data_IF_731979540962
#
_entry.id   IF_731979540962
#
_cell.length_a   1.000
_cell.length_b   1.000
_cell.length_c   1.000
_cell.angle_alpha   90.00
_cell.angle_beta   90.00
_cell.angle_gamma   90.00
#
_symmetry.space_group_name_H-M   'P 1'
#
loop_
_entity.id
_entity.type
_entity.pdbx_description
1 polymer ?
#
# COMPACT_ATOMS: atom_id res chain seq x y z
N UNK A 1 26.56 -48.01 -44.01
CA UNK A 1 28.20 -48.34 -44.21
C UNK A 1 28.88 -47.77 -45.47
N UNK A 2 29.29 -46.67 -45.86
CA UNK A 2 29.28 -45.91 -47.56
C UNK A 2 30.06 -47.10 -48.06
N UNK A 3 31.14 -47.78 -47.64
CA UNK A 3 31.70 -48.79 -48.49
C UNK A 3 31.19 -49.90 -49.25
N UNK A 4 29.86 -50.17 -48.35
CA UNK A 4 29.10 -50.92 -48.94
C UNK A 4 28.06 -50.19 -50.04
N UNK A 5 28.09 -49.14 -50.36
CA UNK A 5 27.43 -48.24 -51.49
C UNK A 5 28.48 -48.43 -52.82
N UNK A 6 29.52 -48.92 -52.81
CA UNK A 6 30.14 -48.80 -53.87
C UNK A 6 30.18 -50.33 -54.88
N UNK A 7 30.18 -50.03 -55.87
CA UNK A 7 30.30 -51.18 -57.23
C UNK A 7 30.64 -52.22 -56.53
N UNK A 8 30.20 -53.28 -56.87
CA UNK A 8 30.90 -54.89 -56.97
C UNK A 8 32.12 -55.17 -57.29
N UNK A 9 33.23 -54.19 -58.08
CA UNK A 9 34.10 -54.63 -58.74
C UNK A 9 35.11 -53.58 -57.60
N UNK A 10 34.61 -53.03 -56.07
CA UNK A 10 35.44 -52.15 -55.49
C UNK A 10 36.32 -52.96 -54.65
N UNK A 11 37.36 -52.88 -54.32
CA UNK A 11 38.48 -53.27 -53.67
C UNK A 11 38.28 -53.10 -52.01
N UNK A 12 38.79 -53.43 -51.39
CA UNK A 12 38.62 -53.15 -49.70
C UNK A 12 39.36 -52.34 -49.33
N UNK A 13 40.37 -51.62 -49.97
CA UNK A 13 40.91 -49.96 -49.59
C UNK A 13 39.86 -49.30 -50.05
N UNK A 14 39.87 -48.85 -51.28
CA UNK A 14 38.52 -48.18 -51.87
C UNK A 14 36.88 -48.24 -50.60
N UNK A 15 36.76 -49.42 -50.83
CA UNK A 15 35.75 -50.00 -49.41
C UNK A 15 35.84 -49.15 -47.67
N UNK A 16 37.19 -49.29 -47.55
CA UNK A 16 37.94 -48.40 -46.51
C UNK A 16 37.89 -46.75 -46.12
N UNK A 17 38.43 -46.70 -47.34
CA UNK A 17 38.44 -45.37 -47.84
C UNK A 17 37.64 -44.47 -47.82
N UNK A 18 36.42 -44.90 -48.57
CA UNK A 18 35.40 -44.47 -48.34
C UNK A 18 34.15 -44.36 -47.04
N UNK A 19 34.51 -45.35 -46.31
CA UNK A 19 33.99 -45.49 -45.14
C UNK A 19 34.71 -44.33 -43.65
N UNK A 20 36.33 -44.06 -44.40
CA UNK A 20 36.59 -43.17 -43.29
C UNK A 20 36.31 -41.59 -44.32
N UNK A 21 35.91 -41.50 -45.37
CA UNK A 21 35.45 -40.08 -45.69
C UNK A 21 34.25 -39.93 -45.83
N UNK A 22 33.75 -40.72 -44.92
CA UNK A 22 31.75 -40.77 -44.46
C UNK A 22 31.96 -39.67 -43.57
N UNK A 23 32.30 -38.22 -44.00
CA UNK A 23 31.75 -37.02 -42.55
C UNK A 23 30.61 -36.87 -42.38
N UNK A 24 29.04 -37.43 -43.37
CA UNK A 24 27.80 -37.45 -42.76
C UNK A 24 27.95 -38.02 -41.72
N UNK A 25 28.59 -38.98 -41.47
CA UNK A 25 28.51 -39.73 -39.41
C UNK A 25 28.38 -38.48 -38.58
N UNK A 26 29.80 -37.51 -39.04
CA UNK A 26 29.94 -36.91 -37.86
C UNK A 26 29.29 -35.63 -37.97
N UNK A 27 28.76 -35.29 -38.90
CA UNK A 27 27.76 -33.84 -39.16
C UNK A 27 26.23 -34.42 -39.18
N UNK A 28 25.73 -35.50 -40.04
CA UNK A 28 24.09 -35.41 -39.63
C UNK A 28 23.55 -34.95 -38.74
N UNK A 29 23.58 -35.98 -37.19
CA UNK A 29 23.84 -35.69 -36.18
C UNK A 29 23.49 -34.02 -35.54
N UNK A 30 24.18 -33.36 -36.09
CA UNK A 30 24.46 -31.33 -35.55
C UNK A 30 23.88 -30.89 -36.37
N UNK A 31 23.73 -31.21 -38.35
CA UNK A 31 22.68 -30.74 -39.07
C UNK A 31 21.29 -31.14 -38.76
N UNK A 32 20.14 -32.57 -38.37
CA UNK A 32 19.52 -32.80 -37.41
C UNK A 32 19.30 -31.77 -36.36
N UNK A 33 20.08 -31.68 -35.59
CA UNK A 33 20.36 -30.31 -34.63
C UNK A 33 19.72 -29.36 -34.96
N UNK A 34 20.28 -27.93 -35.76
CA UNK A 34 20.12 -27.25 -36.45
C UNK A 34 18.34 -26.97 -36.31
N UNK A 35 17.64 -27.33 -36.55
CA UNK A 35 16.31 -27.65 -37.00
C UNK A 35 15.33 -27.32 -35.17
N UNK A 36 15.82 -28.36 -34.19
CA UNK A 36 15.76 -28.05 -33.21
C UNK A 36 16.26 -27.29 -31.92
N UNK A 37 17.20 -26.60 -32.33
CA UNK A 37 18.00 -26.00 -31.48
C UNK A 37 17.19 -24.90 -30.54
N UNK A 38 16.61 -24.16 -31.57
CA UNK A 38 15.26 -23.11 -30.93
C UNK A 38 14.73 -23.67 -30.24
N UNK A 39 14.04 -24.75 -30.33
CA UNK A 39 12.46 -24.94 -30.10
C UNK A 39 12.54 -26.15 -28.60
N UNK A 40 13.77 -27.06 -29.01
CA UNK A 40 13.54 -28.38 -27.94
C UNK A 40 15.36 -28.71 -27.13
N UNK A 41 16.03 -28.05 -27.66
CA UNK A 41 17.20 -28.44 -27.32
C UNK A 41 18.33 -27.32 -26.35
N UNK A 42 17.79 -25.79 -27.14
CA UNK A 42 18.27 -25.01 -26.57
C UNK A 42 19.53 -25.16 -25.53
N UNK A 43 20.79 -25.16 -26.32
CA UNK A 43 22.19 -24.95 -25.96
C UNK A 43 21.95 -23.50 -24.97
N UNK A 44 22.99 -23.74 -24.07
CA UNK A 44 23.17 -22.30 -22.68
C UNK A 44 23.91 -21.36 -23.46
N UNK A 45 25.01 -21.84 -24.61
CA UNK A 45 25.92 -20.50 -25.58
C UNK A 45 25.12 -20.34 -26.48
N UNK A 46 23.65 -20.60 -26.74
CA UNK A 46 22.61 -19.86 -27.80
C UNK A 46 21.65 -19.26 -26.91
N UNK A 47 21.25 -18.90 -25.82
CA UNK A 47 20.20 -18.28 -25.23
C UNK A 47 20.72 -16.46 -25.61
N UNK A 48 21.76 -16.09 -24.84
CA UNK A 48 22.06 -14.67 -25.59
C UNK A 48 21.48 -14.34 -26.96
N UNK A 49 21.98 -14.86 -27.79
CA UNK A 49 21.78 -14.84 -29.42
C UNK A 49 20.32 -14.94 -29.69
N UNK A 50 19.64 -16.16 -28.77
CA UNK A 50 17.80 -16.22 -29.03
C UNK A 50 17.16 -14.86 -28.35
N UNK A 51 17.46 -14.78 -27.32
CA UNK A 51 16.97 -13.26 -26.19
C UNK A 51 16.78 -12.29 -27.14
N UNK A 52 18.51 -11.91 -28.03
CA UNK A 52 18.40 -10.89 -28.90
C UNK A 52 17.48 -11.16 -30.45
N UNK A 53 17.40 -11.91 -31.03
CA UNK A 53 16.55 -12.45 -31.86
C UNK A 53 15.40 -12.47 -31.82
N UNK A 54 15.16 -12.67 -30.58
CA UNK A 54 13.63 -12.52 -29.93
C UNK A 54 13.02 -11.32 -29.35
N UNK A 55 14.08 -10.42 -29.45
CA UNK A 55 14.12 -9.05 -28.60
C UNK A 55 13.47 -9.02 -27.53
N UNK A 56 13.76 -9.93 -26.52
CA UNK A 56 13.63 -10.07 -25.35
C UNK A 56 14.48 -9.54 -24.03
N UNK A 57 15.37 -8.58 -24.79
CA UNK A 57 16.27 -8.15 -23.94
C UNK A 57 15.89 -7.04 -22.72
N UNK A 58 14.98 -6.24 -22.91
CA UNK A 58 14.31 -5.62 -22.01
C UNK A 58 13.58 -6.15 -21.50
N UNK A 59 13.37 -7.24 -20.94
CA UNK A 59 12.71 -8.42 -20.02
C UNK A 59 13.19 -9.23 -19.15
N UNK A 60 14.65 -8.88 -19.24
CA UNK A 60 15.56 -9.95 -18.69
C UNK A 60 15.39 -9.49 -17.38
N UNK A 61 15.39 -8.12 -16.73
CA UNK A 61 15.37 -8.15 -15.57
C UNK A 61 14.16 -8.51 -14.69
N UNK A 62 13.23 -8.53 -14.99
CA UNK A 62 12.10 -9.50 -14.82
C UNK A 62 12.11 -11.02 -14.88
N UNK A 63 12.45 -11.60 -15.63
CA UNK A 63 12.40 -13.32 -15.55
C UNK A 63 14.45 -13.30 -15.64
N UNK A 64 15.17 -13.41 -15.03
CA UNK A 64 16.25 -13.81 -14.57
C UNK A 64 16.77 -15.49 -15.01
N UNK A 65 16.09 -16.30 -15.26
CA UNK A 65 15.87 -17.25 -16.40
C UNK A 65 16.18 -17.23 -17.49
N UNK A 66 16.96 -17.39 -18.11
CA UNK A 66 16.87 -17.42 -19.79
C UNK A 66 16.56 -18.31 -20.37
N UNK A 67 15.87 -19.65 -20.10
CA UNK A 67 14.97 -20.64 -20.33
C UNK A 67 13.41 -20.13 -20.13
N UNK A 68 12.98 -19.70 -19.10
CA UNK A 68 11.43 -19.27 -18.79
C UNK A 68 11.36 -17.94 -19.35
N UNK A 69 12.21 -16.71 -20.02
CA UNK A 69 12.32 -16.29 -20.69
C UNK A 69 12.09 -16.08 -21.87
N UNK A 70 12.32 -17.29 -22.87
CA UNK A 70 12.54 -17.28 -24.08
C UNK A 70 10.68 -17.77 -23.81
N UNK A 71 10.78 -18.77 -23.20
CA UNK A 71 9.07 -19.65 -23.08
C UNK A 71 7.78 -18.53 -22.67
N UNK A 72 7.96 -17.71 -21.75
CA UNK A 72 6.66 -16.55 -21.26
C UNK A 72 7.36 -15.13 -21.83
N UNK A 73 8.28 -14.68 -22.63
CA UNK A 73 8.19 -13.93 -23.27
C UNK A 73 7.57 -14.00 -25.13
N UNK A 74 7.89 -15.26 -25.25
CA UNK A 74 7.55 -15.10 -26.53
C UNK A 74 5.96 -15.15 -26.42
N UNK A 75 5.17 -15.59 -25.51
CA UNK A 75 3.95 -15.58 -25.08
C UNK A 75 3.35 -13.80 -25.06
N UNK A 76 4.35 -13.37 -24.29
CA UNK A 76 4.02 -11.90 -23.91
C UNK A 76 3.90 -10.86 -25.25
N UNK A 77 4.95 -11.42 -26.24
CA UNK A 77 5.08 -11.03 -26.78
C UNK A 77 3.64 -10.85 -28.14
N UNK A 78 3.46 -11.49 -27.90
CA UNK A 78 2.17 -12.28 -29.10
C UNK A 78 0.85 -11.26 -28.22
N UNK A 79 0.51 -11.32 -26.77
CA UNK A 79 -0.50 -10.58 -26.48
C UNK A 79 -0.43 -9.13 -26.08
N UNK A 80 1.30 -8.38 -26.31
CA UNK A 80 1.60 -7.62 -26.48
C UNK A 80 0.61 -6.09 -26.76
N UNK A 81 0.13 -4.86 -25.68
CA UNK A 81 -1.37 -4.10 -26.04
C UNK A 81 -2.40 -4.39 -25.43
N UNK A 82 -2.13 -5.75 -25.03
CA UNK A 82 -3.68 -6.22 -23.80
C UNK A 82 -3.68 -6.78 -23.02
N UNK A 83 -4.55 -6.85 -21.75
CA UNK A 83 -4.31 -6.55 -20.28
C UNK A 83 -4.02 -7.95 -19.97
N UNK A 84 -3.97 -8.84 -20.50
CA UNK A 84 -3.25 -10.57 -20.60
C UNK A 84 -1.71 -10.07 -20.62
N UNK A 85 -1.61 -9.58 -21.35
CA UNK A 85 0.18 -8.81 -21.27
C UNK A 85 0.83 -7.98 -20.21
N UNK A 86 -0.34 -7.31 -19.90
CA UNK A 86 -0.21 -6.71 -18.07
C UNK A 86 -0.73 -7.62 -17.03
N UNK A 87 -1.53 -8.26 -17.01
CA UNK A 87 -1.30 -9.71 -16.01
C UNK A 87 0.30 -10.51 -16.30
N UNK A 88 0.23 -11.11 -17.51
CA UNK A 88 1.63 -12.01 -16.95
C UNK A 88 2.76 -11.39 -16.82
N UNK A 89 2.30 -9.98 -17.31
CA UNK A 89 3.84 -9.31 -16.65
C UNK A 89 4.25 -8.93 -15.27
N UNK A 90 3.05 -8.97 -14.68
CA UNK A 90 2.95 -8.57 -13.07
C UNK A 90 3.04 -9.92 -12.38
N UNK A 91 2.39 -11.16 -12.83
CA UNK A 91 3.19 -12.57 -12.35
C UNK A 91 4.74 -12.63 -12.63
N UNK A 92 5.23 -12.20 -13.12
CA UNK A 92 6.76 -12.38 -12.93
C UNK A 92 7.84 -11.62 -11.78
N UNK A 93 7.02 -10.67 -11.89
CA UNK A 93 6.86 -9.56 -10.31
C UNK A 93 6.34 -10.21 -8.91
N UNK A 94 5.37 -11.67 -9.23
CA UNK A 94 4.87 -12.26 -8.42
C UNK A 94 3.67 -10.88 -7.09
N UNK A 95 2.73 -10.46 -8.60
CA UNK A 95 1.87 -9.27 -8.01
C UNK A 95 0.63 -9.59 -8.79
N UNK A 96 -0.13 -9.35 -7.82
CA UNK A 96 -1.52 -9.57 -8.63
C UNK A 96 -2.72 -8.20 -9.15
N UNK A 97 -3.40 -7.59 -9.67
CA UNK A 97 -3.76 -6.70 -9.82
C UNK A 97 -4.72 -6.69 -11.03
N UNK A 98 -6.20 -5.31 -10.48
CA UNK A 98 -7.28 -5.72 -11.22
C UNK A 98 -7.80 -4.46 -11.88
N UNK A 99 -7.50 -4.12 -13.17
CA UNK A 99 -7.89 -3.30 -14.30
C UNK A 99 -9.14 -2.72 -14.01
N UNK A 100 -8.43 -1.39 -13.90
CA UNK A 100 -9.76 -0.44 -13.97
C UNK A 100 -9.43 0.81 -15.05
N UNK A 101 -10.73 0.91 -16.16
CA UNK A 101 -10.28 2.24 -16.89
C UNK A 101 -10.98 3.08 -16.47
N UNK A 102 -10.22 4.53 -17.10
CA UNK A 102 -11.52 5.69 -16.62
C UNK A 102 -12.61 5.71 -17.10
N UNK A 103 -13.04 6.22 -16.69
CA UNK A 103 -14.62 6.74 -16.82
C UNK A 103 -14.57 7.80 -18.25
N UNK A 104 -15.37 7.19 -19.21
CA UNK A 104 -14.86 7.68 -20.18
C UNK A 104 -15.51 9.00 -20.51
N UNK A 105 -16.40 9.55 -20.11
CA UNK A 105 -16.58 11.17 -19.60
C UNK A 105 -15.35 11.94 -19.47
N UNK A 106 -14.01 11.85 -19.19
CA UNK A 106 -12.68 12.28 -18.72
C UNK A 106 -11.56 12.78 -19.80
N UNK A 107 -11.81 13.54 -19.46
CA UNK A 107 -10.67 14.37 -20.78
C UNK A 107 -9.60 13.33 -20.87
N UNK A 108 -8.68 13.15 -20.27
CA UNK A 108 -8.10 11.75 -20.29
C UNK A 108 -8.19 10.60 -19.76
N UNK A 109 -9.55 9.95 -21.14
CA UNK A 109 -10.23 9.07 -21.08
C UNK A 109 -9.50 7.53 -21.05
N UNK A 110 -8.26 7.58 -22.22
CA UNK A 110 -7.49 6.75 -22.17
C UNK A 110 -6.50 6.19 -21.00
N UNK A 111 -6.89 6.56 -20.07
CA UNK A 111 -5.78 6.50 -18.28
C UNK A 111 -6.57 5.04 -18.17
N UNK A 112 -5.25 4.49 -17.25
CA UNK A 112 -5.90 3.78 -16.34
C UNK A 112 -5.54 3.06 -15.34
N UNK A 113 -6.35 2.74 -14.31
CA UNK A 113 -5.51 2.25 -12.86
C UNK A 113 -5.49 0.41 -12.72
N UNK A 114 -4.59 0.47 -11.60
CA UNK A 114 -4.35 -0.76 -10.87
C UNK A 114 -4.46 -1.24 -9.95
N UNK A 115 -5.40 -1.82 -9.25
CA UNK A 115 -6.00 -2.19 -7.91
C UNK A 115 -4.99 -3.26 -7.44
N UNK A 116 -4.17 -3.35 -6.71
CA UNK A 116 -3.50 -4.29 -6.02
C UNK A 116 -3.88 -4.80 -4.99
N UNK A 117 -3.84 -6.43 -4.82
CA UNK A 117 -4.10 -7.30 -4.27
C UNK A 117 -3.57 -7.47 -2.98
N UNK A 118 -2.79 -7.36 -2.66
CA UNK A 118 -1.62 -6.99 -2.03
C UNK A 118 -0.45 -5.74 -2.00
N UNK A 119 -0.34 -4.81 -0.65
CA UNK A 119 0.82 -3.83 -0.66
C UNK A 119 2.22 -4.15 -1.69
N UNK A 120 2.31 -3.52 -2.65
CA UNK A 120 3.96 -3.58 -3.12
C UNK A 120 5.26 -3.30 -2.53
N UNK A 121 6.36 -3.73 -2.55
CA UNK A 121 7.30 -3.32 -1.88
C UNK A 121 8.23 -2.77 -2.59
N UNK A 122 8.65 -1.03 -2.01
CA UNK A 122 9.02 -0.28 -2.84
C UNK A 122 10.01 -0.34 -3.35
N UNK A 123 10.66 -0.98 -3.74
CA UNK A 123 11.77 -1.12 -5.21
C UNK A 123 11.17 -2.16 -6.23
N UNK A 124 9.79 -2.67 -6.03
CA UNK A 124 9.38 -2.99 -6.97
C UNK A 124 8.64 -1.95 -8.05
N UNK A 125 7.80 -1.27 -7.15
CA UNK A 125 7.59 0.23 -8.03
C UNK A 125 7.49 0.53 -9.51
N UNK A 126 9.26 0.48 -9.46
CA UNK A 126 10.07 1.25 -10.87
C UNK A 126 9.74 -0.18 -12.02
N UNK A 127 9.58 -1.26 -11.36
CA UNK A 127 10.13 -2.64 -12.32
C UNK A 127 8.20 -3.11 -12.55
N UNK A 128 7.36 -2.79 -11.81
CA UNK A 128 5.76 -2.58 -11.92
C UNK A 128 5.29 -1.32 -13.21
N UNK A 129 6.14 -0.10 -12.86
CA UNK A 129 5.69 0.96 -13.93
C UNK A 129 5.94 0.53 -15.05
N UNK A 130 7.39 0.30 -15.49
CA UNK A 130 8.09 -0.36 -16.26
C UNK A 130 7.17 -1.48 -17.18
N UNK A 131 7.23 -2.91 -16.30
CA UNK A 131 7.01 -3.89 -17.20
C UNK A 131 5.23 -3.50 -17.46
N UNK A 132 4.49 -3.03 -17.19
CA UNK A 132 2.96 -2.19 -17.40
C UNK A 132 3.31 -0.99 -18.18
N UNK A 133 4.14 -0.36 -18.84
CA UNK A 133 4.21 0.51 -19.83
C UNK A 133 4.87 -0.35 -21.45
N UNK A 134 5.38 -1.57 -20.61
CA UNK A 134 6.20 -2.11 -21.90
C UNK A 134 4.99 -3.01 -22.41
N UNK A 135 4.13 -2.88 -21.42
CA UNK A 135 2.87 -4.47 -21.82
C UNK A 135 1.38 -3.71 -22.73
N UNK A 136 0.96 -2.47 -21.76
CA UNK A 136 -0.11 -1.48 -22.19
C UNK A 136 0.04 -1.32 -23.84
N UNK A 137 -1.51 -1.06 -24.34
CA UNK A 137 -0.98 -0.31 -25.98
C UNK A 137 -0.56 1.18 -25.49
N UNK A 138 0.28 1.22 -26.52
CA UNK A 138 0.27 2.73 -26.81
C UNK A 138 -0.72 3.94 -26.56
N UNK A 139 -1.76 3.97 -26.90
CA UNK A 139 -2.44 4.74 -26.99
C UNK A 139 -3.04 4.70 -24.77
N UNK A 140 -2.50 3.86 -24.45
CA UNK A 140 -3.01 3.48 -22.99
C UNK A 140 -2.55 4.38 -22.26
N UNK A 141 -2.26 5.27 -21.08
CA UNK A 141 -2.02 5.23 -20.24
C UNK A 141 -2.15 4.48 -18.94
N UNK A 142 -1.05 4.03 -17.99
CA UNK A 142 -0.61 3.51 -16.60
C UNK A 142 -0.85 5.16 -15.53
N UNK A 143 -2.20 5.51 -14.86
CA UNK A 143 -2.08 6.32 -14.12
C UNK A 143 -1.72 6.07 -12.93
N UNK A 144 -2.37 5.25 -12.23
CA UNK A 144 -2.00 5.03 -11.02
C UNK A 144 -1.85 3.77 -10.32
N UNK A 145 -1.30 3.11 -9.18
CA UNK A 145 -1.67 1.69 -8.70
C UNK A 145 -2.17 2.38 -7.26
N UNK A 146 -3.26 1.65 -6.91
CA UNK A 146 -4.00 1.66 -5.51
C UNK A 146 -4.15 0.24 -4.91
N UNK A 147 -3.80 0.77 -3.64
CA UNK A 147 -3.80 -0.45 -2.61
C UNK A 147 -4.45 0.03 -1.28
N UNK A 148 -5.38 -0.13 -0.71
CA UNK A 148 -6.17 0.29 0.55
C UNK A 148 -6.75 1.34 0.63
N UNK A 149 -6.15 2.58 -0.05
CA UNK A 149 -6.40 3.68 -0.17
C UNK A 149 -6.73 4.60 -1.62
N UNK A 150 -7.87 4.57 -1.63
CA UNK A 150 -8.67 4.82 -2.93
C UNK A 150 -9.17 6.27 -3.26
N UNK A 151 -8.80 7.41 -3.31
CA UNK A 151 -9.19 8.87 -2.99
C UNK A 151 -9.56 9.11 -4.71
N UNK A 152 -10.80 9.14 -5.41
CA UNK A 152 -10.09 9.52 -7.01
C UNK A 152 -10.94 10.90 -6.69
N UNK A 153 -10.39 11.59 -8.10
CA UNK A 153 -10.79 12.76 -8.74
C UNK A 153 -12.27 13.19 -8.82
N UNK A 154 -12.75 14.19 -8.38
CA UNK A 154 -14.02 14.60 -8.45
C UNK A 154 -14.66 14.77 -9.46
N UNK A 155 -15.23 14.11 -10.03
CA UNK A 155 -16.11 14.24 -11.65
C UNK A 155 -17.13 15.41 -11.63
N UNK A 156 -16.46 16.55 -11.59
CA UNK A 156 -16.45 17.73 -11.91
C UNK A 156 -17.53 18.46 -12.97
N UNK A 157 -16.89 17.78 -14.44
CA UNK A 157 -17.08 17.86 -15.97
C UNK A 157 -19.02 18.41 -15.73
N UNK A 158 -18.75 19.30 -16.65
CA UNK A 158 -20.26 19.72 -16.78
C UNK A 158 -21.42 20.39 -15.82
N UNK A 159 -20.76 20.48 -14.47
CA UNK A 159 -20.97 21.21 -13.17
C UNK A 159 -20.51 22.67 -13.00
N UNK A 160 -21.38 23.29 -11.97
CA UNK A 160 -20.49 24.15 -11.26
C UNK A 160 -19.33 24.50 -10.61
N UNK A 161 -18.95 23.22 -10.40
CA UNK A 161 -17.92 22.74 -10.13
C UNK A 161 -16.44 22.37 -11.44
N UNK A 162 -16.74 22.28 -12.42
CA UNK A 162 -15.66 21.96 -13.54
C UNK A 162 -14.43 22.62 -13.87
N UNK A 163 -14.35 24.14 -12.93
CA UNK A 163 -13.24 24.92 -13.34
C UNK A 163 -12.93 25.06 -11.50
N UNK A 164 -13.13 23.94 -11.01
CA UNK A 164 -12.84 24.01 -9.26
C UNK A 164 -11.36 22.81 -8.94
N UNK A 165 -10.40 23.72 -8.41
CA UNK A 165 -9.24 23.06 -8.37
C UNK A 165 -9.09 21.35 -7.67
N UNK A 166 -10.58 20.75 -7.70
CA UNK A 166 -10.92 19.36 -7.26
C UNK A 166 -10.75 18.15 -7.81
N UNK A 167 -9.60 18.39 -8.88
CA UNK A 167 -9.50 17.20 -9.49
C UNK A 167 -8.23 16.43 -8.98
N UNK A 168 -7.94 16.65 -7.38
CA UNK A 168 -6.75 16.00 -7.05
C UNK A 168 -6.88 14.87 -6.64
N UNK A 169 -6.00 13.70 -7.46
CA UNK A 169 -6.53 12.37 -7.08
C UNK A 169 -6.27 12.06 -5.96
N UNK A 170 -5.90 10.78 -4.71
CA UNK A 170 -4.94 10.35 -4.11
C UNK A 170 -4.15 9.96 -4.72
N UNK A 171 -2.54 10.03 -4.12
CA UNK A 171 -1.34 9.15 -4.36
C UNK A 171 0.02 10.04 -4.67
N UNK A 172 0.78 9.68 -4.92
CA UNK A 172 2.32 10.56 -4.98
C UNK A 172 2.98 9.46 -6.05
N UNK A 173 3.84 10.58 -6.87
CA UNK A 173 4.87 9.74 -7.85
C UNK A 173 6.34 9.74 -6.99
N UNK A 174 6.64 8.39 -6.97
CA UNK A 174 7.91 8.19 -6.19
C UNK A 174 9.15 7.45 -7.17
N UNK A 175 8.20 7.46 -9.15
CA UNK A 175 9.52 6.62 -9.82
C UNK A 175 9.15 7.62 -10.81
N UNK A 176 10.60 7.55 -11.52
CA UNK A 176 10.87 8.27 -13.25
C UNK A 176 9.70 8.41 -14.35
N UNK A 177 8.64 7.03 -14.24
CA UNK A 177 7.29 7.08 -15.08
C UNK A 177 6.43 8.17 -14.67
N UNK A 178 6.33 8.92 -13.45
CA UNK A 178 5.37 9.87 -12.90
C UNK A 178 3.80 9.12 -12.79
N UNK A 179 3.81 7.30 -12.86
CA UNK A 179 2.78 6.95 -12.65
C UNK A 179 2.41 7.18 -10.38
N UNK A 180 0.99 7.14 -10.98
CA UNK A 180 0.66 8.02 -9.00
C UNK A 180 0.54 6.64 -7.97
N UNK A 181 1.35 6.47 -6.93
CA UNK A 181 0.96 4.89 -6.15
C UNK A 181 0.14 5.72 -4.66
N UNK A 182 -1.00 5.47 -4.56
CA UNK A 182 -1.67 5.69 -3.93
C UNK A 182 -1.84 4.36 -2.56
N UNK A 183 -1.08 4.46 -1.73
CA UNK A 183 -1.06 3.27 -0.82
C UNK A 183 -1.63 3.48 0.64
N UNK A 184 -2.38 2.43 1.02
CA UNK A 184 -2.83 3.17 2.66
C UNK A 184 -3.36 1.96 3.51
N UNK A 185 -3.05 1.56 4.60
CA UNK A 185 -3.16 0.55 5.70
C UNK A 185 -3.96 1.37 6.87
N UNK A 186 -4.60 -0.02 7.12
CA UNK A 186 -5.29 0.85 8.92
C UNK A 186 -5.11 -0.25 9.57
N UNK A 187 -4.69 0.59 11.06
CA UNK A 187 -4.66 -0.24 12.26
C UNK A 187 -5.40 0.14 13.13
N UNK A 188 -6.22 -1.13 13.05
CA UNK A 188 -7.24 -0.45 14.04
C UNK A 188 -6.97 -0.62 15.64
N UNK A 189 -7.48 -0.28 16.59
CA UNK A 189 -6.72 -0.77 17.93
C UNK A 189 -7.99 -0.23 19.07
N UNK A 190 -7.96 -1.29 19.96
CA UNK A 190 -9.51 -1.38 21.18
C UNK A 190 -8.26 -1.16 22.44
N UNK A 191 -8.94 -0.04 23.12
CA UNK A 191 -8.15 0.17 24.33
C UNK A 191 -8.84 0.96 25.44
N UNK A 192 -8.26 0.52 26.25
CA UNK A 192 -9.26 0.77 27.75
C UNK A 192 -8.89 1.85 28.63
N UNK A 193 -9.14 3.14 28.93
CA UNK A 193 -8.19 3.92 29.64
C UNK A 193 -8.39 3.48 30.87
N UNK A 194 -6.51 3.50 31.42
CA UNK A 194 -6.49 3.56 32.82
C UNK A 194 -7.02 3.95 33.60
N UNK A 195 -6.74 4.10 34.96
CA UNK A 195 -6.94 4.78 36.04
C UNK A 195 -6.07 6.26 36.50
N UNK A 196 -4.78 5.19 35.96
CA UNK A 196 -3.69 5.99 35.83
C UNK A 196 -3.11 6.99 35.10
N UNK A 197 -3.64 6.75 33.55
CA UNK A 197 -3.30 7.95 32.55
C UNK A 197 -4.75 8.57 32.76
N UNK A 198 -5.95 8.47 32.62
CA UNK A 198 -7.26 9.08 33.38
C UNK A 198 -6.74 10.05 34.50
N UNK A 199 -6.21 10.30 35.52
CA UNK A 199 -5.77 11.06 36.43
C UNK A 199 -5.07 11.89 36.17
N UNK A 200 -3.71 11.27 34.90
CA UNK A 200 -2.81 12.21 34.75
C UNK A 200 -3.28 13.21 33.73
N UNK A 201 -4.22 13.25 32.60
CA UNK A 201 -4.87 13.50 32.01
C UNK A 201 -6.10 14.80 32.43
N UNK A 202 -6.61 14.51 33.58
CA UNK A 202 -7.51 14.84 34.64
C UNK A 202 -8.84 15.12 33.83
N UNK A 203 -9.22 13.63 33.40
CA UNK A 203 -10.61 13.05 32.78
C UNK A 203 -11.10 12.06 34.07
N UNK A 204 -10.02 11.52 34.72
CA UNK A 204 -10.51 10.24 35.48
C UNK A 204 -11.75 10.96 36.86
N UNK A 205 -13.11 10.16 36.44
CA UNK A 205 -13.61 9.96 37.51
C UNK A 205 -14.22 9.51 38.11
N UNK A 206 -13.77 9.12 39.76
CA UNK A 206 -14.10 8.03 40.33
C UNK A 206 -15.20 7.03 40.56
N UNK A 207 -15.36 5.71 40.65
CA UNK A 207 -16.38 4.73 40.33
C UNK A 207 -16.91 4.37 42.18
N UNK A 208 -16.99 5.93 42.94
CA UNK A 208 -17.69 5.85 44.12
C UNK A 208 -19.44 5.19 43.93
N UNK A 209 -19.82 4.55 44.94
CA UNK A 209 -21.57 4.86 44.96
C UNK A 209 -21.82 5.44 45.67
N UNK A 210 -21.40 7.25 46.05
CA UNK A 210 -21.93 8.09 46.32
C UNK A 210 -21.50 8.96 45.41
N UNK A 211 -23.16 9.68 45.65
CA UNK A 211 -23.25 11.02 44.60
C UNK A 211 -22.06 12.06 44.55
N UNK A 212 -21.46 11.87 43.36
CA UNK A 212 -20.60 12.90 42.97
C UNK A 212 -20.52 14.40 43.61
N UNK A 213 -19.48 14.89 44.18
CA UNK A 213 -20.15 16.28 44.81
C UNK A 213 -18.95 17.19 44.08
N UNK A 214 -20.12 17.78 44.06
CA UNK A 214 -19.78 19.35 43.23
C UNK A 214 -18.26 19.33 43.01
N UNK A 215 -17.20 19.42 43.99
CA UNK A 215 -15.96 19.84 44.46
C UNK A 215 -15.24 18.83 43.93
N UNK A 216 -15.71 17.41 43.24
CA UNK A 216 -14.54 16.66 42.97
C UNK A 216 -14.60 16.59 41.24
N UNK A 217 -14.74 17.45 40.52
CA UNK A 217 -15.33 17.12 39.65
C UNK A 217 -14.66 18.71 38.49
N UNK A 218 -13.34 18.70 38.09
CA UNK A 218 -12.55 18.99 37.44
C UNK A 218 -13.39 19.32 35.85
N UNK A 219 -14.20 19.63 35.51
CA UNK A 219 -15.33 19.98 34.17
C UNK A 219 -15.54 21.08 33.88
N UNK A 220 -15.89 21.24 32.55
CA UNK A 220 -16.58 22.94 32.62
C UNK A 220 -17.78 22.63 32.66
N UNK A 221 -18.17 23.13 33.51
CA UNK A 221 -19.89 22.79 34.11
C UNK A 221 -20.73 23.79 32.95
N UNK A 222 -20.07 24.44 32.26
CA UNK A 222 -20.91 25.58 31.30
C UNK A 222 -21.61 24.51 30.25
N UNK A 223 -21.38 23.46 30.41
CA UNK A 223 -21.46 22.26 29.01
C UNK A 223 -22.09 21.26 29.24
N UNK A 224 -22.24 21.29 31.03
CA UNK A 224 -23.37 19.71 31.46
C UNK A 224 -24.80 20.01 31.37
N UNK A 225 -25.04 19.42 30.57
CA UNK A 225 -26.62 19.36 30.02
C UNK A 225 -27.15 17.69 29.80
N UNK A 226 -27.47 17.28 31.11
CA UNK A 226 -28.07 16.10 31.78
C UNK A 226 -29.01 16.52 32.94
N UNK A 227 -29.64 15.37 32.97
CA UNK A 227 -31.00 15.42 33.73
C UNK A 227 -30.34 15.05 35.56
N UNK A 228 -30.39 15.83 36.52
CA UNK A 228 -29.75 15.55 37.78
C UNK A 228 -30.18 13.96 38.86
N UNK A 229 -29.53 13.02 38.30
CA UNK A 229 -29.76 11.83 38.70
C UNK A 229 -28.13 11.31 39.09
N UNK A 230 -28.02 10.64 39.88
CA UNK A 230 -27.03 10.05 40.82
C UNK A 230 -26.43 9.33 39.25
N UNK A 231 -24.84 9.81 38.95
CA UNK A 231 -24.11 9.45 38.06
C UNK A 231 -23.78 7.79 37.99
N UNK A 232 -24.50 6.85 37.44
CA UNK A 232 -24.57 5.78 37.19
C UNK A 232 -22.97 5.30 36.42
N UNK A 233 -22.54 4.35 36.07
CA UNK A 233 -21.46 3.73 35.29
C UNK A 233 -21.68 4.51 34.08
N UNK A 234 -23.12 3.71 33.26
CA UNK A 234 -23.02 4.87 31.82
C UNK A 234 -22.62 6.17 32.08
N UNK A 235 -23.47 7.07 33.40
CA UNK A 235 -23.30 8.64 32.82
C UNK A 235 -22.35 8.60 32.97
N UNK A 236 -21.50 8.03 33.60
CA UNK A 236 -19.48 8.88 33.98
C UNK A 236 -18.86 8.38 32.84
N UNK A 237 -19.20 7.40 32.06
CA UNK A 237 -18.54 6.99 30.69
C UNK A 237 -18.80 7.81 29.55
N UNK A 238 -20.12 8.62 29.83
CA UNK A 238 -20.38 9.56 29.30
C UNK A 238 -19.54 10.61 29.22
N UNK A 239 -19.18 10.89 30.38
CA UNK A 239 -18.73 12.35 30.70
C UNK A 239 -17.37 12.42 30.22
N UNK A 240 -16.69 10.86 30.36
CA UNK A 240 -15.37 10.82 30.00
C UNK A 240 -14.92 10.78 28.80
N UNK A 241 -15.88 10.31 28.25
CA UNK A 241 -16.04 10.50 26.79
C UNK A 241 -15.90 12.13 25.83
N UNK A 242 -17.11 12.86 26.33
CA UNK A 242 -17.36 13.89 25.96
C UNK A 242 -16.33 15.04 26.47
N UNK A 243 -15.27 14.91 27.54
CA UNK A 243 -14.30 15.58 27.87
C UNK A 243 -12.97 15.85 26.70
N UNK A 244 -13.28 15.00 25.50
CA UNK A 244 -12.19 14.62 24.47
C UNK A 244 -12.94 15.80 23.54
N UNK A 245 -14.29 15.88 23.40
CA UNK A 245 -14.80 16.92 22.56
C UNK A 245 -14.05 18.58 22.46
N UNK A 246 -13.84 18.97 20.99
CA UNK A 246 -13.73 20.20 21.17
C UNK A 246 -11.79 20.29 21.26
N UNK A 247 -11.38 18.83 22.13
CA UNK A 247 -9.85 19.13 21.94
C UNK A 247 -9.22 18.57 20.64
N UNK A 248 -8.10 19.03 20.78
CA UNK A 248 -7.19 18.62 19.44
C UNK A 248 -5.52 17.52 20.52
N UNK A 249 -5.80 16.07 20.04
CA UNK A 249 -5.14 15.12 20.09
C UNK A 249 -3.99 14.79 18.68
N UNK A 250 -3.05 14.47 19.34
CA UNK A 250 -2.01 14.18 18.32
C UNK A 250 -1.68 12.36 18.48
N UNK A 251 -1.48 12.11 17.34
CA UNK A 251 -0.99 10.47 17.62
C UNK A 251 0.44 10.60 17.99
N UNK A 252 1.42 9.68 18.24
CA UNK A 252 2.96 10.05 18.70
C UNK A 252 2.85 8.19 18.24
N UNK A 253 4.33 9.09 17.14
CA UNK A 253 4.97 7.54 16.34
C UNK A 253 6.18 7.50 16.90
N UNK A 254 6.08 6.36 17.50
CA UNK A 254 7.67 6.20 18.19
C UNK A 254 8.46 5.28 17.85
N UNK A 255 10.26 5.09 17.72
CA UNK A 255 10.72 3.77 17.27
C UNK A 255 11.44 3.02 18.76
N UNK A 256 11.97 1.87 18.29
CA UNK A 256 12.13 1.03 19.06
C UNK A 256 13.09 1.39 20.13
N UNK A 257 13.60 2.51 19.78
CA UNK A 257 14.84 3.01 21.32
C UNK A 257 14.00 4.08 21.69
N UNK A 258 12.60 4.27 21.76
CA UNK A 258 11.59 4.93 22.09
C UNK A 258 11.90 6.71 21.74
N UNK A 259 12.38 6.73 20.87
CA UNK A 259 12.36 7.96 20.16
C UNK A 259 11.22 8.86 19.13
N UNK A 260 10.80 9.99 19.48
CA UNK A 260 9.65 10.37 18.49
C UNK A 260 10.20 10.32 17.21
N UNK A 261 9.60 9.75 16.29
CA UNK A 261 9.50 9.82 14.94
C UNK A 261 8.77 11.11 14.41
N UNK A 262 7.41 11.55 15.16
CA UNK A 262 6.76 12.59 15.02
C UNK A 262 5.54 11.90 15.38
N UNK A 263 4.73 13.70 15.66
CA UNK A 263 3.06 13.74 15.88
C UNK A 263 2.04 14.10 14.63
N UNK A 264 1.27 13.31 14.93
CA UNK A 264 0.08 13.35 13.67
C UNK A 264 -1.17 13.53 14.11
N UNK A 265 -1.97 15.33 14.16
CA UNK A 265 -3.22 15.44 14.46
C UNK A 265 -4.24 14.37 14.24
N UNK A 266 -4.79 14.32 15.55
CA UNK A 266 -6.31 13.26 14.91
C UNK A 266 -6.56 14.08 14.82
N UNK A 267 -7.86 13.57 13.40
CA UNK A 267 -8.94 14.33 12.41
C UNK A 267 -10.27 13.78 12.73
N UNK A 268 -10.50 12.65 13.56
CA UNK A 268 -11.59 12.31 14.24
C UNK A 268 -11.73 12.08 16.05
N UNK A 269 -12.32 12.86 16.79
CA UNK A 269 -11.93 13.28 18.32
C UNK A 269 -13.49 12.94 18.21
N UNK A 270 -14.52 12.07 18.82
CA UNK A 270 -15.89 12.36 19.17
C UNK A 270 -16.44 10.74 19.95
N UNK A 271 -17.08 11.12 21.06
CA UNK A 271 -17.70 10.09 21.72
C UNK A 271 -19.08 9.58 20.45
N UNK A 272 -18.98 8.19 20.79
CA UNK A 272 -19.53 7.19 19.68
C UNK A 272 -20.38 6.46 20.29
N UNK A 273 -21.24 6.05 19.82
CA UNK A 273 -22.23 5.11 19.83
C UNK A 273 -22.38 4.23 18.92
N UNK A 274 -22.79 2.56 19.25
CA UNK A 274 -22.79 1.70 17.74
C UNK A 274 -23.62 1.94 17.26
N UNK A 275 -24.00 1.57 16.02
CA UNK A 275 -25.08 1.94 14.96
C UNK A 275 -24.98 1.29 13.86
N UNK A 276 -26.20 0.78 12.89
CA UNK A 276 -26.28 -0.13 11.96
C UNK A 276 -24.93 0.84 10.56
N UNK A 277 -25.92 1.52 10.25
CA UNK A 277 -25.30 2.58 9.08
C UNK A 277 -24.89 3.85 9.66
N UNK A 278 -23.54 3.33 10.55
CA UNK A 278 -22.71 4.52 11.57
C UNK A 278 -21.45 4.88 10.40
N UNK A 279 -21.11 6.54 10.78
CA UNK A 279 -19.83 6.81 9.64
C UNK A 279 -18.18 6.29 10.19
N UNK A 280 -18.09 5.72 11.21
CA UNK A 280 -17.35 5.76 11.45
C UNK A 280 -17.22 3.93 11.51
N UNK A 281 -16.30 3.12 11.38
CA UNK A 281 -15.89 2.09 11.37
C UNK A 281 -14.42 1.46 12.09
N UNK A 282 -14.84 0.21 12.84
CA UNK A 282 -13.60 -0.57 13.81
C UNK A 282 -13.88 -1.81 13.98
N UNK A 283 -12.90 -2.76 13.51
CA UNK A 283 -13.06 -4.03 13.79
C UNK A 283 -14.54 -4.40 13.25
N UNK A 284 -14.64 -3.79 12.70
CA UNK A 284 -15.99 -4.57 11.61
C UNK A 284 -17.12 -3.96 12.22
N UNK A 285 -17.70 -3.36 13.08
CA UNK A 285 -18.29 -2.18 13.70
C UNK A 285 -18.48 -0.93 13.77
N UNK A 286 -19.75 -0.27 13.08
CA UNK A 286 -19.80 0.64 12.56
C UNK A 286 -20.51 1.71 14.00
N UNK A 287 -20.47 2.68 13.85
CA UNK A 287 -20.52 3.54 15.24
C UNK A 287 -20.83 5.28 14.77
N UNK A 288 -21.66 5.97 15.12
CA UNK A 288 -21.84 7.46 15.01
C UNK A 288 -21.43 8.55 16.42
N UNK A 289 -20.81 9.33 15.64
CA UNK A 289 -20.47 10.77 16.41
C UNK A 289 -21.89 11.01 17.64
N UNK A 290 -21.98 10.79 18.92
CA UNK A 290 -23.29 10.80 19.84
C UNK A 290 -22.78 11.50 20.80
N UNK A 291 -23.15 12.43 21.56
CA UNK A 291 -23.18 13.11 22.56
C UNK A 291 -23.64 12.60 23.73
N UNK A 292 -24.31 11.48 23.71
CA UNK A 292 -24.57 10.15 24.46
C UNK A 292 -24.02 9.21 24.49
N UNK A 293 -22.67 8.90 23.60
CA UNK A 293 -21.36 7.89 23.48
C UNK A 293 -20.83 7.64 24.77
N UNK A 294 -20.65 6.54 24.93
CA UNK A 294 -20.12 6.09 25.98
C UNK A 294 -18.43 5.80 25.74
N UNK A 295 -18.45 5.13 24.61
CA UNK A 295 -16.94 5.25 23.70
C UNK A 295 -16.41 6.48 23.56
N UNK A 296 -14.98 6.27 23.36
CA UNK A 296 -14.47 7.00 22.19
C UNK A 296 -13.82 6.55 20.94
N UNK A 297 -14.42 7.84 19.96
CA UNK A 297 -13.67 7.22 18.52
C UNK A 297 -12.56 8.26 18.14
N UNK A 298 -11.13 7.43 18.04
CA UNK A 298 -9.80 8.47 17.27
C UNK A 298 -9.64 7.91 16.38
N UNK A 299 -9.15 9.05 15.75
CA UNK A 299 -8.64 8.71 14.52
C UNK A 299 -7.66 9.31 13.62
N UNK A 300 -6.57 9.14 13.68
CA UNK A 300 -5.36 9.80 12.71
C UNK A 300 -4.76 9.48 11.45
N UNK A 301 -4.18 9.86 10.32
CA UNK A 301 -4.04 9.37 9.33
C UNK A 301 -2.64 9.95 8.46
N UNK A 302 -1.71 9.44 8.81
CA UNK A 302 -0.03 10.25 7.99
C UNK A 302 -0.95 10.84 6.49
N UNK A 303 -0.01 11.31 6.09
CA UNK A 303 -0.03 11.87 4.66
C UNK A 303 1.25 11.56 3.77
N UNK A 304 1.24 10.79 2.67
CA UNK A 304 2.55 10.87 1.73
C UNK A 304 3.63 11.74 1.90
N UNK A 305 4.73 11.43 1.93
CA UNK A 305 6.27 12.02 2.46
C UNK A 305 6.07 12.08 4.09
N UNK A 306 5.21 12.33 4.85
CA UNK A 306 5.24 12.60 6.33
C UNK A 306 6.43 12.03 7.16
N UNK A 307 6.41 10.76 6.47
CA UNK A 307 7.45 9.70 6.95
C UNK A 307 8.40 8.66 5.99
N UNK A 308 9.57 8.98 5.51
CA UNK A 308 10.06 8.02 4.83
C UNK A 308 11.15 6.88 5.69
N UNK A 309 10.94 5.96 5.64
CA UNK A 309 11.82 4.56 5.48
C UNK A 309 12.35 4.59 7.10
N UNK A 310 11.24 4.77 7.87
CA UNK A 310 11.33 4.52 9.69
C UNK A 310 10.27 3.06 10.23
N UNK A 311 10.75 2.14 11.21
CA UNK A 311 9.99 1.36 11.79
C UNK A 311 9.47 1.77 12.99
N UNK A 312 7.71 1.85 12.45
CA UNK A 312 7.24 2.39 14.15
C UNK A 312 6.85 1.01 15.30
N UNK A 313 7.01 1.25 16.29
CA UNK A 313 6.99 0.13 17.20
C UNK A 313 6.28 0.73 18.46
N UNK A 314 6.01 1.84 18.35
CA UNK A 314 5.25 2.14 19.49
C UNK A 314 4.29 3.41 19.23
N UNK A 315 3.06 3.13 19.42
CA UNK A 315 2.06 4.25 19.01
C UNK A 315 1.32 4.86 20.53
N UNK A 316 1.27 6.30 21.02
CA UNK A 316 0.58 6.83 21.97
C UNK A 316 -0.35 8.11 21.43
N UNK A 317 -1.10 8.41 22.48
CA UNK A 317 -1.63 10.03 22.11
C UNK A 317 -1.48 10.44 23.08
N UNK A 318 -1.07 11.96 22.63
CA UNK A 318 -0.68 13.07 23.40
C UNK A 318 -1.93 14.16 23.48
N UNK A 319 -2.15 14.22 24.93
CA UNK A 319 -3.43 15.50 25.26
C UNK A 319 -2.66 16.53 25.57
N UNK A 320 -3.21 17.74 25.16
CA UNK A 320 -2.88 19.16 25.73
C UNK A 320 -1.20 19.17 25.43
N UNK A 321 -0.93 18.90 23.96
CA UNK A 321 0.17 19.09 23.62
C UNK A 321 -0.12 20.71 22.62
N UNK A 322 1.21 21.48 22.58
CA UNK A 322 0.49 22.59 22.07
C UNK A 322 1.84 23.00 21.18
N UNK A 323 1.56 23.01 20.04
CA UNK A 323 2.36 23.88 18.67
C UNK A 323 3.22 24.77 19.13
N UNK A 324 4.94 24.98 18.76
CA UNK A 324 5.40 26.10 19.00
C UNK A 324 4.73 27.58 18.10
N UNK A 325 5.21 28.84 18.55
CA UNK A 325 4.82 29.83 18.40
C UNK A 325 4.74 30.21 16.73
N UNK A 326 5.64 29.38 15.81
CA UNK A 326 6.05 29.70 14.78
C UNK A 326 5.36 29.02 13.98
N UNK A 327 4.88 27.87 14.61
CA UNK A 327 4.08 26.37 13.78
C UNK A 327 2.96 27.12 13.09
N UNK A 328 2.92 26.76 11.61
CA UNK A 328 1.42 26.68 11.20
C UNK A 328 0.12 26.45 11.13
N UNK A 329 -1.23 26.95 11.52
CA UNK A 329 -1.99 27.01 12.04
C UNK A 329 -2.94 25.69 11.19
N UNK A 330 -3.20 24.86 11.94
CA UNK A 330 -3.48 23.63 10.81
C UNK A 330 -2.50 22.56 10.11
N UNK A 331 -0.84 22.77 10.35
CA UNK A 331 -0.07 21.44 10.23
C UNK A 331 -0.35 20.12 10.71
N UNK A 332 -0.88 19.15 9.96
CA UNK A 332 -1.23 18.51 9.96
C UNK A 332 -0.01 16.99 10.79
N UNK A 333 1.24 17.13 10.42
CA UNK A 333 2.37 16.50 10.82
C UNK A 333 3.34 17.38 11.67
N UNK A 334 3.64 17.28 12.60
CA UNK A 334 4.49 17.91 13.70
C UNK A 334 6.10 17.27 13.53
N UNK A 335 6.94 17.76 13.62
CA UNK A 335 8.37 17.03 14.01
C UNK A 335 8.28 17.18 15.47
N UNK A 336 9.11 16.26 15.91
CA UNK A 336 9.20 16.11 17.06
C UNK A 336 9.79 17.43 18.04
N UNK A 337 10.44 18.15 17.76
CA UNK A 337 11.09 19.79 17.79
C UNK A 337 9.51 20.55 17.75
N UNK A 338 8.26 20.30 17.44
CA UNK A 338 7.79 21.77 16.89
C UNK A 338 6.58 21.12 17.78
N UNK A 339 6.34 20.15 18.90
CA UNK A 339 5.56 20.33 20.00
C UNK A 339 5.88 20.59 20.95
N UNK A 340 5.16 20.85 22.28
CA UNK A 340 5.91 21.28 23.43
C UNK A 340 4.82 21.05 24.73
N UNK A 341 5.06 20.28 25.27
CA UNK A 341 4.24 20.01 26.35
C UNK A 341 3.44 18.60 26.39
N UNK A 342 2.17 18.26 27.12
CA UNK A 342 1.12 17.18 26.50
C UNK A 342 1.32 16.51 27.76
N UNK A 343 0.76 15.23 27.87
CA UNK A 343 0.22 14.20 28.41
C UNK A 343 0.45 12.70 27.20
N UNK A 344 1.08 11.65 26.94
CA UNK A 344 1.44 10.58 26.65
C UNK A 344 0.09 9.55 27.35
N UNK A 345 -0.34 9.10 26.41
CA UNK A 345 -1.53 7.76 27.31
C UNK A 345 -1.50 6.99 26.21
N UNK A 346 -2.00 5.75 26.40
CA UNK A 346 -1.83 4.49 25.69
C UNK A 346 -0.99 3.93 24.56
N UNK A 347 -0.19 4.14 25.44
CA UNK A 347 1.11 3.43 24.41
C UNK A 347 1.35 2.32 24.51
N UNK A 348 0.74 1.84 22.82
CA UNK A 348 0.19 0.52 22.31
C UNK A 348 1.95 0.14 21.51
N UNK A 349 2.49 -0.82 21.83
CA UNK A 349 3.20 -1.44 20.65
C UNK A 349 3.22 -2.02 19.63
N UNK A 350 3.17 -1.14 17.94
CA UNK A 350 2.94 -1.78 17.02
C UNK A 350 4.38 -1.91 16.18
N UNK A 351 4.15 -2.83 14.78
CA UNK A 351 5.36 -3.08 14.16
C UNK A 351 5.18 -2.66 12.83
N UNK A 352 4.92 -1.41 12.06
CA UNK A 352 4.67 -0.98 11.14
C UNK A 352 6.07 -0.10 10.44
N UNK A 353 6.49 -1.13 9.35
CA UNK A 353 7.11 -0.31 8.28
C UNK A 353 6.68 1.23 7.78
N UNK A 354 7.00 2.56 8.38
CA UNK A 354 6.54 3.77 7.52
C UNK A 354 7.10 3.80 6.29
N UNK A 355 6.55 3.97 5.41
CA UNK A 355 7.01 4.72 3.98
C UNK A 355 6.27 5.93 3.50
N UNK A 356 7.19 6.57 2.72
CA UNK A 356 6.60 7.66 1.87
C UNK A 356 5.29 7.49 0.99
N UNK A 357 5.32 6.49 -0.05
CA UNK A 357 3.85 6.06 -0.35
C UNK A 357 3.12 5.62 0.10
N UNK A 358 2.92 5.12 1.54
CA UNK A 358 1.43 4.62 2.13
C UNK A 358 1.14 5.33 3.07
N UNK A 359 0.00 5.89 3.07
CA UNK A 359 -0.53 6.42 4.42
C UNK A 359 -1.39 5.76 5.67
N UNK A 360 -0.57 5.85 6.49
CA UNK A 360 -0.93 4.82 7.69
C UNK A 360 -2.15 5.63 8.26
N UNK A 361 -3.34 4.46 8.04
CA UNK A 361 -4.31 5.17 9.22
C UNK A 361 -4.76 4.48 11.05
N UNK A 362 -4.37 5.27 11.86
CA UNK A 362 -5.05 4.69 12.60
C UNK A 362 -5.83 4.74 13.54
N UNK A 363 -6.89 3.93 13.97
CA UNK A 363 -8.21 4.06 14.22
C UNK A 363 -8.41 3.66 15.76
N UNK A 364 -8.79 4.43 17.03
CA UNK A 364 -8.28 3.72 17.81
C UNK A 364 -9.95 4.07 18.33
N UNK A 365 -10.27 2.95 19.44
CA UNK A 365 -11.43 2.97 20.03
C UNK A 365 -11.00 2.66 21.32
N UNK A 366 -11.44 4.01 22.39
CA UNK A 366 -11.32 3.55 23.62
C UNK A 366 -12.84 3.59 24.47
N UNK A 367 -12.25 2.92 25.34
CA UNK A 367 -13.35 2.71 26.62
C UNK A 367 -12.98 3.10 27.84
N UNK A 368 -13.56 3.59 28.51
CA UNK A 368 -13.55 3.82 29.98
C UNK A 368 -13.86 3.34 31.43
#
# INVERSE_FOLDING_TARGET
MVGSLLPTNATEFEKRLADACDFHKDVDGSVLGISRSKLITRPPRFLPWLIEEYGLGELTPYVPNLYDLIDSGLQWQRLRGSLAAIELGLEWLQITARFVPAWTGRAWWNSFQLYFDQLPERKSLEAIEAITDLSKSLRSDFRRGVYGYDVEASQGNMSRLDDSMLEYESGVSLTAGNALFSFGRTTEIERVLTREEGKLIGNWIDDGDEELSWDQIDYPWDMANFPWCSVKKHERDILMAEWFSNRTLYLVLRDSQDGVIGYRRCYAVAPVEQALDGVYSHCGNKFNPSTTGTLLFLAARTDFHDVNDKQAAFISILVHGIPKQDIPFGKLWCEPDELSGGVEILKTPITIPLRADVREQFKILLRF
#
